data_IF_165821155600
#
_entry.id   IF_165821155600
#
_cell.length_a   1.000
_cell.length_b   1.000
_cell.length_c   1.000
_cell.angle_alpha   90.00
_cell.angle_beta   90.00
_cell.angle_gamma   90.00
#
_symmetry.space_group_name_H-M   'P 1'
#
loop_
_entity.id
_entity.type
_entity.pdbx_description
1 polymer ?
#
# COMPACT_ATOMS: atom_id res chain seq x y z
N UNK A 1 -0.57 4.86 -15.48
CA UNK A 1 -0.48 5.31 -14.98
C UNK A 1 -0.83 4.82 -13.42
N UNK A 2 0.29 5.13 -12.14
CA UNK A 2 0.09 4.30 -11.11
C UNK A 2 -1.32 5.20 -10.36
N UNK A 3 -2.11 4.35 -9.88
CA UNK A 3 -3.28 5.23 -9.33
C UNK A 3 -2.68 5.32 -7.74
N UNK A 4 -1.80 4.94 -7.28
CA UNK A 4 -1.07 5.02 -5.84
C UNK A 4 0.01 6.14 -5.90
N UNK A 5 -0.05 6.96 -6.83
CA UNK A 5 1.09 7.97 -6.54
C UNK A 5 1.07 9.34 -6.44
N UNK A 6 -0.08 9.85 -5.84
CA UNK A 6 -0.78 10.11 -4.80
C UNK A 6 -0.23 9.85 -3.14
N UNK A 7 -0.29 8.68 -3.00
CA UNK A 7 0.36 8.00 -1.72
C UNK A 7 1.43 8.16 -1.76
N UNK A 8 2.46 7.58 -2.49
CA UNK A 8 3.61 7.28 -2.81
C UNK A 8 4.04 8.75 -2.26
N UNK A 9 3.66 10.22 -3.07
CA UNK A 9 4.12 11.39 -2.42
C UNK A 9 3.81 11.89 -1.03
N UNK A 10 2.53 11.06 -0.30
CA UNK A 10 2.26 11.32 0.92
C UNK A 10 3.65 10.69 1.62
N UNK A 11 3.89 9.46 1.64
CA UNK A 11 4.02 8.66 2.75
C UNK A 11 5.83 8.71 2.05
N UNK A 12 6.39 8.96 1.23
CA UNK A 12 7.99 9.09 0.68
C UNK A 12 8.26 10.58 1.58
N UNK A 13 7.38 11.45 0.63
CA UNK A 13 7.52 12.95 1.42
C UNK A 13 6.63 14.08 2.34
N UNK A 14 6.51 13.68 3.65
CA UNK A 14 5.50 14.18 4.11
C UNK A 14 6.08 15.79 4.11
N UNK A 15 7.29 16.08 3.85
CA UNK A 15 7.10 17.71 4.80
C UNK A 15 6.79 18.67 3.50
N UNK A 16 5.89 19.60 3.56
CA UNK A 16 5.10 20.55 2.77
C UNK A 16 5.93 21.77 3.39
N UNK A 17 6.20 22.57 2.42
CA UNK A 17 6.69 24.27 2.85
C UNK A 17 5.41 24.80 2.91
N UNK A 18 4.67 26.50 3.13
CA UNK A 18 4.19 27.11 3.84
C UNK A 18 3.35 27.48 2.97
N UNK A 19 3.64 27.06 1.34
CA UNK A 19 2.49 27.55 0.71
C UNK A 19 2.31 25.85 0.12
N UNK A 20 2.07 25.26 0.83
CA UNK A 20 1.62 23.50 0.49
C UNK A 20 2.71 22.59 -0.93
N UNK A 21 3.91 23.37 -0.85
CA UNK A 21 4.49 22.80 -1.78
C UNK A 21 5.53 21.59 -1.26
N UNK A 22 5.82 20.45 -1.84
CA UNK A 22 6.31 19.21 -1.69
C UNK A 22 8.03 19.26 -1.48
N UNK A 23 8.54 19.56 -0.47
CA UNK A 23 10.20 19.52 -0.39
C UNK A 23 10.42 18.40 0.25
N UNK A 24 11.88 17.68 -0.55
CA UNK A 24 12.20 16.83 0.23
C UNK A 24 13.69 16.65 -0.13
N UNK A 25 14.45 16.39 1.13
CA UNK A 25 15.90 16.34 1.27
C UNK A 25 16.50 15.48 -0.16
N UNK A 26 17.54 15.20 -0.24
CA UNK A 26 17.71 13.57 -1.00
C UNK A 26 18.59 12.76 -0.52
N UNK A 27 18.20 12.63 1.15
CA UNK A 27 18.14 11.72 1.82
C UNK A 27 16.58 10.50 1.74
N UNK A 28 15.44 11.70 1.62
CA UNK A 28 13.76 11.34 1.05
C UNK A 28 14.23 10.75 -0.13
N UNK A 29 14.81 11.02 -1.40
CA UNK A 29 15.01 10.50 -2.36
C UNK A 29 15.86 9.43 -2.04
N UNK A 30 16.82 8.84 -2.06
CA UNK A 30 17.46 7.83 -1.27
C UNK A 30 16.57 6.87 -0.51
N UNK A 31 15.81 6.98 0.16
CA UNK A 31 14.64 6.24 1.23
C UNK A 31 13.96 5.69 -0.34
N UNK A 32 13.18 6.72 -0.84
CA UNK A 32 12.18 5.94 -1.72
C UNK A 32 13.20 5.17 -3.03
N UNK A 33 14.35 5.72 -3.46
CA UNK A 33 15.22 4.36 -4.49
C UNK A 33 15.43 3.10 -4.12
N UNK A 34 16.39 3.39 -2.85
CA UNK A 34 16.14 2.31 -1.39
C UNK A 34 15.10 1.40 -1.14
N UNK A 35 13.39 1.97 -1.46
CA UNK A 35 12.35 0.76 -1.06
C UNK A 35 12.27 0.45 -2.50
N UNK A 36 12.37 0.88 -3.85
CA UNK A 36 11.82 0.78 -4.99
C UNK A 36 12.65 -0.39 -5.53
N UNK A 37 13.93 -0.52 -4.79
CA UNK A 37 15.17 -1.16 -5.45
C UNK A 37 15.16 -2.51 -5.72
N UNK A 38 14.97 -3.26 -6.79
CA UNK A 38 15.24 -4.55 -7.17
C UNK A 38 15.98 -5.29 -5.80
N UNK A 39 17.05 -4.71 -5.10
CA UNK A 39 17.89 -5.89 -4.36
C UNK A 39 17.16 -5.26 -2.71
N UNK A 40 15.84 -4.52 -2.31
CA UNK A 40 15.52 -4.04 -1.42
C UNK A 40 14.82 -5.05 -0.99
N UNK A 41 15.38 -5.56 0.42
CA UNK A 41 14.20 -7.16 1.53
C UNK A 41 13.23 -7.10 1.02
N UNK A 42 12.55 -7.84 0.92
CA UNK A 42 11.07 -8.29 0.59
C UNK A 42 10.09 -7.60 1.92
N UNK A 43 10.64 -7.79 2.65
CA UNK A 43 10.07 -7.02 4.32
C UNK A 43 10.13 -5.80 3.97
N UNK A 44 11.28 -5.41 4.02
CA UNK A 44 11.04 -3.77 4.11
C UNK A 44 10.04 -3.13 2.49
N UNK A 45 9.90 -3.62 1.25
CA UNK A 45 8.71 -3.29 0.59
C UNK A 45 7.66 -3.64 1.19
N UNK A 46 6.97 -5.54 1.53
CA UNK A 46 6.02 -4.67 2.21
C UNK A 46 5.79 -3.70 2.85
N UNK A 47 6.60 -3.33 4.29
CA UNK A 47 6.30 -2.33 4.87
C UNK A 47 5.65 -0.98 4.22
N UNK A 48 6.60 -0.95 3.85
CA UNK A 48 6.42 0.77 2.24
C UNK A 48 5.04 0.48 1.93
N UNK A 49 5.10 -0.76 1.23
CA UNK A 49 3.41 -1.02 0.74
C UNK A 49 2.39 -1.07 1.55
N UNK A 50 2.68 -2.06 2.79
CA UNK A 50 1.54 -1.08 3.86
C UNK A 50 1.10 0.13 4.23
N UNK A 51 1.98 1.11 4.34
CA UNK A 51 2.01 2.69 4.36
C UNK A 51 1.26 3.83 3.32
N UNK A 52 1.34 2.70 2.21
CA UNK A 52 0.90 3.54 1.16
C UNK A 52 -0.70 2.31 1.21
N UNK A 53 -1.06 1.73 1.24
CA UNK A 53 -2.08 1.28 1.31
C UNK A 53 -3.31 1.49 2.56
N UNK A 54 -2.49 2.07 3.85
CA UNK A 54 -2.99 2.40 4.89
C UNK A 54 -3.63 3.78 4.74
N UNK A 55 -4.79 4.32 4.33
CA UNK A 55 -4.95 5.70 4.29
C UNK A 55 -5.18 6.47 5.15
N UNK A 56 -5.77 5.80 6.03
CA UNK A 56 -6.51 6.53 7.21
C UNK A 56 -5.27 6.70 8.30
N UNK A 57 -3.90 6.35 8.21
CA UNK A 57 -2.70 6.10 9.30
C UNK A 57 -2.62 5.47 10.95
N UNK A 58 -4.20 4.74 10.53
CA UNK A 58 -4.25 4.11 11.65
C UNK A 58 -2.99 2.60 12.24
N UNK A 59 -2.62 2.36 11.35
CA UNK A 59 -1.61 1.45 10.99
C UNK A 59 -2.70 -0.21 11.15
N UNK A 60 -3.48 0.04 10.70
CA UNK A 60 -3.91 -1.25 10.08
C UNK A 60 -4.77 -0.96 8.75
N UNK A 61 -4.86 -2.09 8.29
CA UNK A 61 -5.78 -1.80 6.65
C UNK A 61 -7.21 -2.30 6.68
N UNK A 62 -8.03 -1.80 7.03
CA UNK A 62 -9.47 -2.05 7.68
C UNK A 62 -10.64 -2.19 6.06
N UNK A 63 -11.56 -2.52 6.36
CA UNK A 63 -12.57 -2.29 4.69
C UNK A 63 -12.73 -1.23 4.36
N UNK A 64 -12.58 0.12 5.03
CA UNK A 64 -12.39 1.44 4.02
C UNK A 64 -11.17 1.72 3.16
N UNK A 65 -10.37 1.19 3.66
CA UNK A 65 -8.85 1.13 2.67
C UNK A 65 -8.83 0.06 1.65
N UNK A 66 -9.01 -1.24 1.82
CA UNK A 66 -9.22 -2.25 0.88
C UNK A 66 -10.52 -1.32 -0.28
N UNK A 67 -11.41 -0.92 0.78
CA UNK A 67 -12.62 -0.17 -0.89
C UNK A 67 -12.12 0.58 -1.91
N UNK A 68 -11.28 1.82 -1.01
CA UNK A 68 -10.33 2.15 -1.69
C UNK A 68 -9.46 2.04 -2.71
N UNK A 69 -8.88 0.75 -2.27
CA UNK A 69 -7.92 0.24 -3.02
C UNK A 69 -8.52 -0.22 -4.19
N UNK A 70 -9.18 -1.07 -3.85
CA UNK A 70 -9.87 -1.95 -4.98
C UNK A 70 -10.42 -0.99 -6.27
N UNK A 71 -11.28 0.15 -5.42
CA UNK A 71 -11.79 1.17 -6.27
C UNK A 71 -10.23 1.97 -7.57
N UNK A 72 -9.27 2.14 -6.99
CA UNK A 72 -7.77 2.51 -7.64
C UNK A 72 -7.61 1.53 -8.64
N UNK A 73 -7.51 0.69 -7.91
CA UNK A 73 -6.76 -0.86 -9.16
C UNK A 73 -8.04 -0.75 -10.06
N UNK A 74 -9.18 -0.46 -9.94
CA UNK A 74 -10.43 -1.28 -10.96
C UNK A 74 -10.38 0.13 -12.09
N UNK A 75 -9.48 0.92 -11.50
CA UNK A 75 -9.99 2.66 -12.40
C UNK A 75 -11.56 3.13 -12.39
N UNK A 76 -11.95 2.83 -11.25
CA UNK A 76 -13.16 2.77 -10.88
C UNK A 76 -14.09 2.58 -12.10
N UNK A 77 -13.92 1.36 -12.76
CA UNK A 77 -14.90 0.00 -12.97
C UNK A 77 -16.42 -0.17 -12.53
N UNK A 78 -17.44 0.02 -12.41
CA UNK A 78 -18.49 0.22 -11.89
C UNK A 78 -18.52 -0.89 -11.49
N UNK A 79 -17.70 -1.82 -10.08
CA UNK A 79 -18.21 -2.95 -9.44
C UNK A 79 -19.31 -2.43 -8.24
N UNK A 80 -20.27 -2.87 -8.12
CA UNK A 80 -21.20 -2.83 -7.06
C UNK A 80 -20.26 -2.89 -5.85
N UNK A 81 -21.38 -2.12 -4.67
CA UNK A 81 -20.73 -2.26 -3.10
C UNK A 81 -20.64 -3.69 -2.67
N UNK A 82 -21.39 -4.31 -3.38
CA UNK A 82 -21.65 -6.40 -3.13
C UNK A 82 -20.38 -6.79 -3.58
N UNK A 83 -19.92 -6.24 -4.80
CA UNK A 83 -18.85 -7.20 -5.15
C UNK A 83 -17.98 -6.95 -4.74
N UNK A 84 -17.98 -5.55 -4.85
CA UNK A 84 -16.56 -5.21 -3.46
C UNK A 84 -16.42 -5.83 -2.11
N UNK A 85 -17.77 -6.00 -1.33
CA UNK A 85 -17.65 -6.38 0.16
C UNK A 85 -17.05 -7.89 -0.09
N UNK A 86 -17.63 -8.54 -0.99
CA UNK A 86 -17.48 -10.08 -0.83
C UNK A 86 -16.00 -10.40 -1.50
N UNK A 87 -15.27 -9.11 -2.62
CA UNK A 87 -13.82 -9.35 -2.28
C UNK A 87 -13.00 -8.83 -1.12
N UNK A 88 -13.72 -8.36 -0.54
CA UNK A 88 -12.87 -7.62 0.74
C UNK A 88 -13.34 -8.76 2.01
N UNK A 89 -14.09 -9.26 2.08
CA UNK A 89 -14.58 -10.49 2.97
C UNK A 89 -13.49 -11.74 2.90
N UNK A 90 -13.42 -12.21 1.32
CA UNK A 90 -12.23 -13.34 1.12
C UNK A 90 -10.64 -12.57 1.70
N UNK A 91 -10.47 -11.40 0.94
CA UNK A 91 -9.65 -11.21 1.09
C UNK A 91 -8.59 -11.13 2.58
N UNK A 92 -9.92 -10.65 3.67
CA UNK A 92 -9.51 -10.53 4.82
C UNK A 92 -9.98 -12.10 5.39
N UNK A 93 -10.70 -13.02 5.04
CA UNK A 93 -10.50 -14.24 5.33
C UNK A 93 -9.04 -15.00 5.00
N UNK A 94 -8.00 -14.93 4.20
CA UNK A 94 -7.15 -15.63 4.12
C UNK A 94 -6.09 -14.39 4.70
N UNK A 95 -5.81 -13.19 4.75
CA UNK A 95 -5.17 -12.23 5.48
C UNK A 95 -5.24 -12.61 6.95
N UNK A 96 -6.39 -11.95 7.41
CA UNK A 96 -6.71 -11.67 9.06
C UNK A 96 -6.61 -13.11 9.89
N UNK A 97 -5.70 -13.86 10.01
CA UNK A 97 -5.08 -15.08 10.79
C UNK A 97 -5.91 -14.51 12.16
N UNK A 98 -5.15 -13.07 12.93
CA UNK A 98 -6.05 -12.48 13.86
C UNK A 98 -7.86 -12.77 14.63
N UNK A 99 -8.10 -12.59 12.74
CA UNK A 99 -9.62 -12.56 13.28
C UNK A 99 -10.19 -10.94 14.02
N UNK A 100 -9.10 -9.94 14.22
CA UNK A 100 -9.55 -8.66 13.78
C UNK A 100 -10.43 -7.68 13.65
N UNK A 101 -10.46 -8.53 12.40
CA UNK A 101 -11.51 -7.50 11.17
C UNK A 101 -10.73 -6.58 10.19
N UNK A 102 -9.78 -6.47 10.69
CA UNK A 102 -8.40 -5.44 9.72
C UNK A 102 -7.26 -6.34 9.96
N UNK A 103 -6.37 -5.63 9.12
CA UNK A 103 -4.98 -6.38 8.76
C UNK A 103 -3.93 -6.05 9.58
N UNK A 104 -3.07 -6.55 10.02
CA UNK A 104 -2.18 -5.73 10.93
C UNK A 104 -0.51 -5.72 9.79
N UNK A 105 0.07 -4.51 10.06
CA UNK A 105 1.47 -4.59 9.07
C UNK A 105 2.18 -6.11 9.40
N UNK A 106 2.33 -6.90 10.33
CA UNK A 106 2.38 -8.30 10.44
C UNK A 106 1.50 -9.03 9.84
N UNK A 107 0.50 -8.98 9.84
CA UNK A 107 -0.45 -9.87 8.87
C UNK A 107 0.12 -9.67 7.09
N UNK A 108 -0.19 -8.57 6.92
CA UNK A 108 0.19 -7.91 5.50
C UNK A 108 1.67 -8.31 4.86
N UNK A 109 2.80 -8.42 6.11
CA UNK A 109 3.82 -9.03 5.51
C UNK A 109 4.36 -10.62 5.38
N UNK A 110 3.58 -10.83 6.21
CA UNK A 110 3.21 -12.76 5.90
C UNK A 110 2.47 -13.07 4.84
N UNK A 111 1.28 -12.38 4.50
CA UNK A 111 0.74 -12.69 2.67
C UNK A 111 1.28 -12.22 2.33
N UNK A 112 2.22 -10.90 2.19
CA UNK A 112 3.13 -10.61 1.16
C UNK A 112 4.08 -11.89 0.60
N UNK A 113 4.78 -11.71 1.91
CA UNK A 113 5.83 -13.14 1.47
C UNK A 113 5.60 -14.75 1.19
N UNK A 114 4.22 -14.95 1.38
CA UNK A 114 4.07 -16.11 0.31
C UNK A 114 3.14 -15.39 -0.87
N UNK A 115 2.97 -14.23 -1.56
CA UNK A 115 2.57 -14.26 -2.98
C UNK A 115 4.53 -13.46 -3.76
N UNK A 116 4.75 -14.43 -4.03
CA UNK A 116 6.42 -14.07 -5.28
C UNK A 116 5.98 -13.11 -5.85
N UNK A 117 4.75 -13.24 -6.95
CA UNK A 117 4.43 -12.29 -7.79
C UNK A 117 4.55 -10.73 -7.02
N UNK A 118 4.02 -10.46 -6.00
CA UNK A 118 3.98 -9.07 -5.43
C UNK A 118 5.12 -8.45 -5.31
N UNK A 119 6.51 -8.96 -5.07
CA UNK A 119 7.50 -8.33 -4.92
C UNK A 119 8.12 -8.14 -6.25
N UNK A 120 7.32 -8.27 -8.14
CA UNK A 120 7.92 -7.80 -8.81
C UNK A 120 6.63 -6.44 -9.06
N UNK A 121 5.49 -6.60 -8.31
CA UNK A 121 4.57 -5.04 -8.85
C UNK A 121 5.09 -4.02 -8.13
N UNK A 122 6.34 -3.91 -7.13
CA UNK A 122 6.85 -2.84 -6.01
C UNK A 122 8.35 -2.75 -7.10
N UNK A 123 8.22 -2.50 -8.06
CA UNK A 123 9.96 -2.26 -8.48
C UNK A 123 9.74 -0.94 -9.36
N UNK A 124 10.86 -0.28 -9.42
CA UNK A 124 10.94 0.66 -10.38
C UNK A 124 11.52 0.07 -11.65
N UNK A 125 10.91 0.27 -12.61
CA UNK A 125 11.48 -0.62 -13.64
C UNK A 125 12.13 0.70 -14.86
N UNK A 126 13.29 0.90 -14.74
CA UNK A 126 13.90 1.85 -15.21
C UNK A 126 13.94 1.14 -16.49
#
# INVERSE_FOLDING_TARGET
VNPFVDRLYDVFFPKRDQNGEIYFSFEDMLDICSALSPQCPDKVKAMWAFKIFDFNNDNYIGEDDLLIIIDRLTLKKQLSYSEKKKIIEIILKEVDLGKSGDISSREFVHAITKMPDFTTCFQLKV
#
